data_IF_591698094014
#
_entry.id   IF_591698094014
#
_cell.length_a   1.000
_cell.length_b   1.000
_cell.length_c   1.000
_cell.angle_alpha   90.00
_cell.angle_beta   90.00
_cell.angle_gamma   90.00
#
_symmetry.space_group_name_H-M   'P 1'
#
loop_
_entity.id
_entity.type
_entity.pdbx_description
1 polymer ?
#
# COMPACT_ATOMS: atom_id res chain seq x y z
N UNK A 1 -9.88 -75.08 13.88
CA UNK A 1 -9.81 -73.73 14.25
C UNK A 1 -10.22 -73.44 12.97
N UNK A 2 -11.57 -72.39 13.36
CA UNK A 2 -12.15 -72.02 12.76
C UNK A 2 -12.18 -70.67 11.89
N UNK A 3 -12.16 -70.83 10.60
CA UNK A 3 -12.86 -69.03 9.82
C UNK A 3 -13.73 -68.50 10.28
N UNK A 4 -13.72 -67.11 10.49
CA UNK A 4 -14.84 -66.49 10.94
C UNK A 4 -15.35 -65.79 9.16
N UNK A 5 -17.06 -65.69 8.69
CA UNK A 5 -17.90 -65.96 8.00
C UNK A 5 -17.38 -64.38 7.12
N UNK A 6 -18.16 -64.49 5.70
CA UNK A 6 -18.68 -62.79 5.28
C UNK A 6 -19.68 -61.97 6.08
N UNK A 7 -19.01 -60.72 6.00
CA UNK A 7 -19.69 -59.54 6.60
C UNK A 7 -20.59 -59.28 4.98
N UNK A 8 -21.37 -59.17 4.87
CA UNK A 8 -22.39 -58.22 4.09
C UNK A 8 -22.57 -56.61 3.70
N UNK A 9 -22.09 -56.51 2.05
CA UNK A 9 -22.07 -55.65 1.96
C UNK A 9 -23.66 -54.51 2.07
N UNK A 10 -23.96 -53.43 2.78
CA UNK A 10 -25.65 -52.81 2.54
C UNK A 10 -25.15 -51.84 1.43
N UNK A 11 -26.74 -52.13 0.86
CA UNK A 11 -26.70 -51.87 -0.18
C UNK A 11 -27.09 -50.30 -0.73
N UNK A 12 -27.30 -49.96 -1.64
CA UNK A 12 -27.61 -48.44 -2.15
C UNK A 12 -28.92 -48.01 -1.89
N UNK A 13 -28.54 -46.37 -1.36
CA UNK A 13 -29.78 -45.65 -0.76
C UNK A 13 -30.10 -44.60 -1.97
N UNK A 14 -31.14 -44.28 -1.82
CA UNK A 14 -31.55 -43.51 -3.46
C UNK A 14 -31.23 -42.33 -3.43
N UNK A 15 -30.69 -41.79 -4.37
CA UNK A 15 -30.92 -40.44 -4.74
C UNK A 15 -32.28 -39.71 -4.76
N UNK A 16 -32.47 -38.75 -4.12
CA UNK A 16 -33.64 -37.94 -4.68
C UNK A 16 -33.45 -37.35 -5.95
N UNK A 17 -34.85 -37.00 -6.98
CA UNK A 17 -35.07 -36.67 -8.09
C UNK A 17 -34.84 -35.60 -8.13
N UNK A 18 -34.46 -34.35 -9.12
CA UNK A 18 -34.48 -33.66 -9.70
C UNK A 18 -35.59 -32.65 -9.68
N UNK A 19 -35.72 -31.39 -8.90
CA UNK A 19 -36.82 -30.36 -9.16
C UNK A 19 -36.58 -29.62 -10.12
N UNK A 20 -37.44 -29.14 -10.91
CA UNK A 20 -37.76 -28.60 -12.30
C UNK A 20 -37.28 -26.70 -12.09
N UNK A 21 -36.53 -26.80 -13.75
CA UNK A 21 -36.62 -25.20 -13.78
C UNK A 21 -37.71 -24.75 -14.45
N UNK A 22 -38.01 -23.09 -14.15
CA UNK A 22 -39.29 -22.76 -14.59
C UNK A 22 -38.66 -21.90 -15.85
N UNK A 23 -39.42 -22.25 -17.08
CA UNK A 23 -38.83 -22.20 -18.13
C UNK A 23 -38.95 -20.41 -18.25
N UNK A 24 -38.15 -19.61 -18.96
CA UNK A 24 -37.98 -18.26 -18.75
C UNK A 24 -39.09 -17.88 -20.39
N UNK A 25 -40.26 -17.04 -20.24
CA UNK A 25 -40.54 -16.81 -21.43
C UNK A 25 -40.05 -15.42 -21.47
N UNK A 26 -39.81 -15.63 -22.82
CA UNK A 26 -39.72 -14.35 -23.65
C UNK A 26 -40.65 -12.86 -23.73
N UNK A 27 -40.05 -11.59 -23.24
CA UNK A 27 -40.78 -10.93 -23.61
C UNK A 27 -40.00 -9.97 -24.32
N UNK A 28 -39.79 -9.50 -25.40
CA UNK A 28 -39.12 -8.34 -25.95
C UNK A 28 -39.99 -7.29 -26.02
N UNK A 29 -39.88 -6.04 -25.43
CA UNK A 29 -40.18 -4.63 -25.71
C UNK A 29 -39.46 -3.89 -25.67
N UNK A 30 -39.03 -3.58 -26.76
CA UNK A 30 -38.31 -2.46 -27.48
C UNK A 30 -39.08 -0.99 -27.01
N UNK A 31 -37.92 -0.17 -26.34
CA UNK A 31 -38.24 1.03 -25.66
C UNK A 31 -37.38 1.85 -26.99
N UNK A 32 -38.07 2.82 -27.55
CA UNK A 32 -37.81 3.86 -28.58
C UNK A 32 -36.85 4.79 -28.34
N UNK A 33 -36.13 5.13 -29.50
CA UNK A 33 -35.14 6.59 -29.08
C UNK A 33 -36.44 7.80 -29.15
N UNK A 34 -35.80 8.66 -28.65
CA UNK A 34 -36.52 9.98 -28.55
C UNK A 34 -34.97 10.80 -29.66
N UNK A 35 -36.26 11.58 -30.33
CA UNK A 35 -35.42 12.40 -31.49
C UNK A 35 -34.98 13.99 -30.88
N UNK A 36 -33.83 13.83 -31.47
CA UNK A 36 -32.47 15.68 -31.75
C UNK A 36 -34.27 16.65 -31.70
N UNK A 37 -33.68 17.23 -31.08
CA UNK A 37 -34.74 18.69 -31.09
C UNK A 37 -33.62 19.69 -31.35
N UNK A 38 -33.95 20.64 -32.34
CA UNK A 38 -33.41 21.81 -32.93
C UNK A 38 -32.27 22.59 -32.63
N UNK A 39 -31.54 22.88 -33.18
CA UNK A 39 -30.65 23.69 -32.76
C UNK A 39 -31.36 24.84 -33.60
N UNK A 40 -31.08 26.48 -32.82
CA UNK A 40 -31.29 27.52 -33.42
C UNK A 40 -30.39 28.29 -34.18
N UNK A 41 -31.16 28.82 -35.20
CA UNK A 41 -29.85 29.70 -36.58
C UNK A 41 -29.34 30.97 -35.70
N UNK A 42 -28.22 30.97 -36.41
CA UNK A 42 -27.67 32.26 -36.69
C UNK A 42 -27.97 34.31 -36.21
N UNK A 43 -27.34 33.98 -35.53
CA UNK A 43 -27.20 35.66 -35.53
C UNK A 43 -26.03 36.37 -35.74
N UNK A 44 -26.15 37.49 -36.89
CA UNK A 44 -25.37 37.98 -37.33
C UNK A 44 -24.12 38.99 -36.78
N UNK A 45 -23.13 39.13 -37.54
CA UNK A 45 -21.34 40.42 -37.44
C UNK A 45 -22.12 41.50 -37.74
N UNK A 46 -21.73 42.60 -37.06
CA UNK A 46 -21.35 43.74 -37.36
C UNK A 46 -19.95 44.23 -38.35
N UNK A 47 -19.66 44.82 -39.50
CA UNK A 47 -18.58 45.09 -39.63
C UNK A 47 -18.71 46.93 -39.33
N UNK A 48 -17.22 46.92 -38.90
CA UNK A 48 -16.78 48.56 -38.41
C UNK A 48 -15.72 48.37 -38.83
N UNK A 49 -15.33 48.62 -39.61
CA UNK A 49 -13.26 49.20 -40.26
C UNK A 49 -13.01 50.16 -39.04
N UNK A 50 -11.75 50.29 -38.78
CA UNK A 50 -10.53 51.38 -39.48
C UNK A 50 -9.18 51.15 -39.51
N UNK A 51 -8.66 51.46 -40.03
CA UNK A 51 -7.53 51.30 -40.25
C UNK A 51 -6.50 52.37 -39.78
N UNK A 52 -5.32 51.80 -38.83
CA UNK A 52 -4.23 52.87 -38.68
C UNK A 52 -2.95 52.18 -38.92
N UNK A 53 -2.20 52.27 -39.80
CA UNK A 53 -0.77 52.96 -40.13
C UNK A 53 0.31 52.25 -39.23
N UNK A 54 1.09 51.33 -40.20
CA UNK A 54 2.55 50.80 -39.47
C UNK A 54 3.58 52.17 -39.46
N UNK A 55 3.93 51.89 -38.46
CA UNK A 55 5.11 52.29 -38.01
C UNK A 55 6.53 51.38 -37.60
N UNK A 56 7.46 51.60 -38.58
CA UNK A 56 8.82 50.61 -38.90
C UNK A 56 9.59 51.41 -37.82
N UNK A 57 9.55 50.12 -36.84
CA UNK A 57 11.00 50.59 -35.73
C UNK A 57 12.11 49.78 -36.73
N UNK A 58 13.59 49.90 -36.53
CA UNK A 58 14.55 49.48 -36.42
C UNK A 58 14.93 48.85 -35.66
N UNK A 59 15.80 47.37 -36.10
CA UNK A 59 16.50 46.54 -34.93
C UNK A 59 17.34 47.05 -34.14
N UNK A 60 17.13 47.31 -32.61
CA UNK A 60 18.01 47.73 -32.15
C UNK A 60 18.83 46.65 -31.83
N UNK A 61 20.42 46.89 -31.34
CA UNK A 61 21.43 45.78 -30.94
C UNK A 61 20.81 45.24 -29.69
N UNK A 62 21.26 43.49 -30.01
CA UNK A 62 21.20 42.73 -28.69
C UNK A 62 21.98 43.00 -28.13
N UNK A 63 21.92 43.39 -26.82
CA UNK A 63 22.88 43.65 -25.22
C UNK A 63 22.76 42.01 -25.04
N UNK A 64 23.60 41.83 -25.30
CA UNK A 64 24.54 40.22 -24.17
C UNK A 64 24.20 40.35 -23.04
N UNK A 65 23.18 39.05 -22.81
CA UNK A 65 23.11 39.31 -21.11
C UNK A 65 24.11 39.34 -19.78
N UNK A 66 24.68 39.33 -19.35
CA UNK A 66 25.46 38.75 -18.06
C UNK A 66 25.13 37.60 -17.64
N UNK A 67 26.68 36.43 -18.06
CA UNK A 67 26.37 35.39 -17.60
C UNK A 67 26.30 35.10 -15.70
N UNK A 68 25.86 34.09 -15.02
CA UNK A 68 26.24 34.10 -13.97
C UNK A 68 25.05 34.87 -13.19
N UNK A 69 23.96 34.92 -12.90
CA UNK A 69 23.49 34.83 -11.54
C UNK A 69 23.08 33.37 -10.41
N UNK A 70 23.87 33.08 -10.06
CA UNK A 70 23.81 32.21 -8.65
C UNK A 70 22.67 32.61 -8.89
N UNK A 71 21.90 30.62 -8.02
CA UNK A 71 20.47 30.41 -7.79
C UNK A 71 20.31 31.22 -6.51
N UNK A 72 19.49 32.47 -7.03
CA UNK A 72 18.80 32.60 -5.17
C UNK A 72 18.50 32.29 -4.40
N UNK A 73 19.47 32.24 -2.96
CA UNK A 73 19.52 31.69 -1.71
C UNK A 73 18.24 31.64 -1.69
N UNK A 74 17.49 30.56 -1.56
CA UNK A 74 15.71 30.13 -1.17
C UNK A 74 15.92 30.58 0.35
N UNK A 75 14.70 31.31 0.54
CA UNK A 75 14.18 32.16 1.62
C UNK A 75 14.37 30.66 2.63
N UNK A 76 14.72 30.76 3.81
CA UNK A 76 14.58 29.31 4.58
C UNK A 76 13.47 29.03 5.11
N UNK A 77 12.18 28.24 4.12
CA UNK A 77 11.34 27.74 4.71
C UNK A 77 11.38 26.53 4.99
N UNK A 78 10.96 25.69 5.91
CA UNK A 78 10.98 24.57 6.54
C UNK A 78 11.96 23.51 6.35
N UNK A 79 12.79 23.79 5.14
CA UNK A 79 13.57 22.84 4.45
C UNK A 79 12.40 21.51 3.86
N UNK A 80 11.03 22.33 3.27
CA UNK A 80 10.68 21.13 2.31
C UNK A 80 11.08 21.69 0.89
N UNK A 81 11.25 21.06 0.13
CA UNK A 81 10.75 20.95 -1.78
C UNK A 81 9.22 20.62 -1.75
N UNK A 82 8.83 20.81 -3.13
CA UNK A 82 7.49 20.39 -3.58
C UNK A 82 8.07 19.73 -5.04
N UNK A 83 9.34 19.29 -5.16
CA UNK A 83 9.58 18.63 -6.44
C UNK A 83 9.58 17.35 -5.82
N UNK A 84 9.63 16.95 -7.14
CA UNK A 84 9.18 15.13 -6.59
C UNK A 84 10.30 14.36 -7.38
N UNK A 85 10.47 13.36 -6.83
CA UNK A 85 11.18 11.82 -7.66
C UNK A 85 10.33 11.02 -8.00
N UNK A 86 11.02 10.40 -9.54
CA UNK A 86 10.73 9.41 -9.58
C UNK A 86 11.98 8.89 -10.21
N UNK A 87 12.14 7.53 -9.50
CA UNK A 87 12.97 6.41 -10.11
C UNK A 87 12.37 4.89 -11.23
N UNK A 88 13.07 5.30 -12.26
CA UNK A 88 12.48 4.48 -13.08
C UNK A 88 13.63 3.42 -13.32
N UNK A 89 13.87 2.07 -12.98
CA UNK A 89 14.64 1.21 -13.66
C UNK A 89 13.98 0.17 -14.02
N UNK A 90 13.92 0.20 -15.83
CA UNK A 90 13.12 -0.82 -17.04
C UNK A 90 14.63 -1.71 -17.20
N UNK A 91 15.80 -2.26 -16.38
CA UNK A 91 16.51 -3.24 -16.88
C UNK A 91 16.15 -4.12 -15.40
N UNK A 92 15.42 -5.30 -16.38
CA UNK A 92 15.45 -6.44 -14.96
C UNK A 92 16.56 -7.14 -14.71
N UNK A 93 17.76 -7.09 -15.06
CA UNK A 93 19.07 -7.97 -14.38
C UNK A 93 20.03 -6.72 -13.91
N UNK A 94 19.74 -5.21 -13.94
CA UNK A 94 20.68 -4.55 -13.24
C UNK A 94 19.96 -4.08 -12.03
N UNK A 95 20.55 -3.73 -11.13
CA UNK A 95 20.37 -2.76 -9.92
C UNK A 95 20.41 -1.73 -10.16
N UNK A 96 19.05 -0.64 -9.79
CA UNK A 96 20.05 0.43 -9.82
C UNK A 96 19.95 1.59 -8.23
N UNK A 97 21.24 1.87 -8.07
CA UNK A 97 21.23 2.80 -6.82
C UNK A 97 21.18 3.79 -6.58
N UNK A 98 20.62 4.17 -5.67
CA UNK A 98 20.20 5.31 -5.05
C UNK A 98 19.98 5.93 -3.72
N UNK A 99 21.37 7.03 -3.26
CA UNK A 99 21.11 7.74 -1.90
C UNK A 99 20.52 8.54 -1.81
N UNK A 100 19.54 9.08 -0.89
CA UNK A 100 18.66 9.71 -0.54
C UNK A 100 19.26 10.18 1.19
N UNK A 101 19.64 11.64 0.37
CA UNK A 101 21.04 12.45 1.65
C UNK A 101 20.15 13.91 1.99
N UNK A 102 19.57 13.44 3.29
CA UNK A 102 18.58 14.94 3.96
C UNK A 102 17.38 15.39 3.35
N UNK A 103 17.15 14.33 2.29
CA UNK A 103 15.95 14.83 0.90
C UNK A 103 14.56 14.93 1.36
N UNK A 104 14.18 16.41 1.91
CA UNK A 104 12.79 16.56 2.41
C UNK A 104 11.95 17.31 0.99
N UNK A 105 11.23 15.98 0.97
CA UNK A 105 9.44 16.30 0.04
C UNK A 105 8.45 16.16 1.07
N UNK A 106 7.78 17.31 0.45
CA UNK A 106 6.05 17.45 0.94
C UNK A 106 5.23 18.34 -0.04
N UNK A 107 4.63 17.49 -0.78
CA UNK A 107 3.42 17.87 -1.65
C UNK A 107 2.30 17.31 -1.00
N UNK A 108 1.79 17.20 0.13
CA UNK A 108 0.53 16.35 0.66
C UNK A 108 -0.70 17.45 0.09
N UNK A 109 -0.42 18.69 0.28
CA UNK A 109 -1.35 19.69 -0.26
C UNK A 109 -1.81 19.27 -1.83
N UNK A 110 -0.98 18.39 -2.85
CA UNK A 110 -1.57 17.86 -3.68
C UNK A 110 -3.01 16.93 -3.67
N UNK A 111 -3.77 17.01 -4.54
CA UNK A 111 -4.58 15.72 -5.23
C UNK A 111 -6.34 16.59 -4.27
N UNK A 112 -7.45 15.68 -4.21
CA UNK A 112 -8.22 16.00 -3.36
C UNK A 112 -8.79 14.94 -2.02
N UNK A 113 -8.87 14.77 -1.16
CA UNK A 113 -9.20 13.63 -0.21
C UNK A 113 -10.96 13.61 -0.76
N UNK A 114 -11.15 12.60 -0.35
CA UNK A 114 -12.27 12.13 -0.81
C UNK A 114 -12.60 11.57 -1.84
N UNK A 115 -11.60 12.21 -2.87
CA UNK A 115 -12.20 12.18 -4.42
C UNK A 115 -11.02 11.09 -4.64
N UNK A 116 -11.29 10.86 -6.65
CA UNK A 116 -10.13 9.87 -7.32
C UNK A 116 -9.19 10.98 -7.87
N UNK A 117 -9.29 11.97 -7.60
CA UNK A 117 -8.23 13.27 -8.06
C UNK A 117 -6.47 12.58 -7.23
N UNK A 118 -6.01 12.09 -7.50
CA UNK A 118 -4.90 11.32 -7.34
C UNK A 118 -3.80 12.87 -7.19
N UNK A 119 -3.24 13.04 -5.56
CA UNK A 119 -1.76 14.18 -5.82
C UNK A 119 -0.80 13.40 -6.62
N UNK A 120 0.19 13.81 -6.01
CA UNK A 120 1.59 13.90 -6.52
C UNK A 120 2.46 12.66 -5.26
N UNK A 121 3.16 11.69 -5.79
CA UNK A 121 3.74 11.15 -4.86
C UNK A 121 5.34 12.01 -4.98
N UNK A 122 5.71 11.91 -3.23
CA UNK A 122 7.26 12.51 -3.48
C UNK A 122 8.08 12.03 -4.05
N UNK A 123 8.06 10.64 -3.55
CA UNK A 123 9.32 9.76 -3.97
C UNK A 123 8.15 8.46 -4.45
N UNK A 124 8.42 8.12 -6.04
CA UNK A 124 8.01 6.84 -6.81
C UNK A 124 8.88 5.98 -7.40
N UNK A 125 8.58 4.54 -7.22
CA UNK A 125 9.70 3.61 -8.20
C UNK A 125 9.02 3.29 -8.66
N UNK A 126 9.62 2.81 -10.40
CA UNK A 126 8.73 2.24 -11.27
C UNK A 126 9.70 1.38 -12.35
N UNK A 127 9.35 0.51 -12.75
CA UNK A 127 9.99 -0.27 -14.17
C UNK A 127 9.97 -1.74 -13.26
N UNK A 128 10.68 -2.85 -13.74
CA UNK A 128 10.43 -3.63 -13.66
C UNK A 128 11.90 -4.45 -13.22
N UNK A 129 12.87 -3.39 -13.03
CA UNK A 129 14.31 -3.53 -12.20
C UNK A 129 14.14 -3.46 -10.81
N UNK A 130 15.41 -3.86 -10.45
CA UNK A 130 15.63 -4.08 -8.57
C UNK A 130 15.78 -2.62 -8.32
N UNK A 131 15.35 -1.72 -7.09
CA UNK A 131 15.79 -0.63 -6.72
C UNK A 131 16.63 -0.48 -4.95
N UNK A 132 17.29 -0.40 -4.89
CA UNK A 132 18.38 0.05 -3.64
C UNK A 132 18.68 1.34 -3.41
N UNK A 133 18.03 1.99 -2.37
CA UNK A 133 18.18 3.42 -1.39
C UNK A 133 19.09 3.35 -0.78
N UNK A 134 20.13 3.37 -0.78
CA UNK A 134 20.86 4.10 0.53
C UNK A 134 19.97 5.39 1.19
N UNK A 135 20.05 5.28 2.53
CA UNK A 135 19.16 6.12 3.88
C UNK A 135 20.43 7.16 4.22
N UNK A 136 20.90 8.13 4.11
CA UNK A 136 22.50 9.21 5.09
C UNK A 136 21.31 10.35 5.63
N UNK A 137 21.37 10.46 7.00
CA UNK A 137 20.82 11.95 7.41
C UNK A 137 19.56 11.58 7.72
N UNK A 138 18.62 12.90 7.58
CA UNK A 138 17.17 12.76 8.14
C UNK A 138 16.58 13.14 6.60
N UNK A 139 15.69 11.65 6.02
CA UNK A 139 15.14 11.65 4.90
C UNK A 139 13.33 12.23 5.16
N UNK A 140 12.71 12.99 4.73
CA UNK A 140 11.20 12.89 5.06
C UNK A 140 10.37 12.91 3.73
N UNK A 141 9.37 12.29 3.56
CA UNK A 141 8.86 11.83 2.34
C UNK A 141 7.13 12.27 2.10
N UNK A 142 6.79 13.58 2.24
CA UNK A 142 5.00 13.48 2.35
C UNK A 142 4.53 13.28 0.76
N UNK A 143 3.39 12.59 0.53
CA UNK A 143 2.64 12.41 -0.72
C UNK A 143 1.48 13.04 -0.05
N UNK A 144 0.57 13.73 -1.84
CA UNK A 144 -0.90 14.03 -2.02
C UNK A 144 -1.52 12.92 -1.61
N UNK A 145 -2.82 13.06 -1.78
CA UNK A 145 -4.17 12.50 -1.45
C UNK A 145 -4.33 11.17 -2.44
N UNK A 146 -4.02 9.94 -2.37
CA UNK A 146 -4.46 8.86 -2.68
C UNK A 146 -3.01 8.09 -3.27
N UNK A 147 -1.94 8.70 -2.75
CA UNK A 147 -0.37 8.51 -3.31
C UNK A 147 0.62 8.17 -1.73
N UNK A 148 1.09 7.01 -2.16
CA UNK A 148 2.05 6.61 -0.96
C UNK A 148 2.87 7.46 -1.05
N UNK A 149 4.11 7.62 0.36
CA UNK A 149 4.93 8.33 0.77
C UNK A 149 6.24 7.86 0.55
N UNK A 150 6.84 6.77 0.20
CA UNK A 150 7.76 6.20 -0.74
C UNK A 150 6.51 5.15 -1.79
N UNK A 151 6.25 5.37 -2.56
CA UNK A 151 5.29 5.12 -3.75
C UNK A 151 6.11 3.52 -4.52
N UNK A 152 5.64 2.79 -4.23
CA UNK A 152 6.01 1.47 -4.80
C UNK A 152 4.37 0.85 -5.64
N UNK A 153 3.88 0.93 -6.36
CA UNK A 153 2.66 0.27 -6.88
C UNK A 153 2.94 -1.23 -7.33
N UNK A 154 2.14 -1.93 -7.64
CA UNK A 154 2.71 -3.27 -8.72
C UNK A 154 2.20 -2.91 -9.69
N UNK A 155 1.51 -2.34 -9.95
CA UNK A 155 1.13 -2.12 -11.21
C UNK A 155 2.04 -1.10 -12.37
N UNK A 156 3.25 -0.32 -11.37
CA UNK A 156 3.76 0.15 -11.95
C UNK A 156 5.42 -0.51 -12.10
N UNK A 157 5.44 -1.48 -11.12
CA UNK A 157 6.71 -1.84 -10.46
C UNK A 157 6.83 -3.51 -10.14
N UNK A 158 7.44 -4.09 -11.06
CA UNK A 158 7.41 -5.52 -10.56
C UNK A 158 9.07 -5.97 -9.72
N UNK A 159 10.00 -5.42 -9.74
CA UNK A 159 11.23 -5.27 -9.61
C UNK A 159 11.09 -4.86 -7.83
N UNK A 160 12.23 -5.35 -7.04
CA UNK A 160 11.96 -5.20 -5.65
C UNK A 160 12.51 -3.91 -5.63
N UNK A 161 11.77 -2.95 -4.24
CA UNK A 161 12.67 -1.91 -3.84
C UNK A 161 13.29 -2.22 -1.98
N UNK A 162 14.78 -2.13 -2.40
CA UNK A 162 15.17 -2.36 -0.91
C UNK A 162 15.98 -0.73 -0.27
N UNK A 163 15.55 -0.83 0.84
CA UNK A 163 15.74 0.24 1.50
C UNK A 163 17.21 -0.32 2.59
N UNK A 164 18.31 0.65 2.40
CA UNK A 164 19.81 -0.30 3.26
C UNK A 164 20.18 1.58 4.14
N UNK A 165 20.78 0.92 4.97
CA UNK A 165 21.88 1.78 5.83
C UNK A 165 23.13 1.00 6.09
N UNK A 166 23.59 0.65 4.91
CA UNK A 166 25.29 0.02 5.03
C UNK A 166 26.72 0.57 4.70
N UNK A 167 26.41 2.29 4.66
CA UNK A 167 27.45 2.55 4.98
C UNK A 167 27.70 3.46 6.56
N UNK A 168 28.56 4.35 6.75
CA UNK A 168 28.74 4.94 7.84
C UNK A 168 28.31 6.31 8.37
N UNK A 169 27.10 6.72 7.68
CA UNK A 169 26.63 7.41 7.72
C UNK A 169 25.42 7.40 8.02
N UNK A 170 24.42 7.63 9.67
CA UNK A 170 23.52 6.81 9.60
C UNK A 170 22.00 7.53 8.72
N UNK A 171 21.07 6.81 8.65
CA UNK A 171 20.46 6.92 7.87
C UNK A 171 19.06 7.02 8.32
N UNK A 172 17.85 8.08 8.11
CA UNK A 172 16.41 7.82 8.81
C UNK A 172 15.68 8.13 7.52
N UNK A 173 14.51 7.23 7.32
CA UNK A 173 13.54 8.08 6.62
C UNK A 173 12.34 8.05 7.34
N UNK A 174 11.21 9.42 7.11
CA UNK A 174 9.91 9.36 7.19
C UNK A 174 9.43 9.51 6.42
N UNK A 175 8.33 8.32 6.02
CA UNK A 175 7.60 8.17 5.10
C UNK A 175 5.85 8.18 5.06
N UNK A 176 5.31 8.86 4.66
CA UNK A 176 4.17 9.72 4.79
C UNK A 176 3.16 9.39 3.65
N UNK A 177 2.40 8.53 3.78
CA UNK A 177 1.28 8.62 3.07
C UNK A 177 0.15 9.70 2.89
N UNK A 178 -0.24 10.03 1.83
CA UNK A 178 -2.05 10.99 1.38
C UNK A 178 -2.61 9.89 1.91
N UNK A 179 -3.99 10.72 1.64
CA UNK A 179 -5.23 9.70 2.36
C UNK A 179 -5.54 8.14 2.07
N UNK A 180 -5.75 7.67 1.47
CA UNK A 180 -5.54 5.89 0.83
C UNK A 180 -4.24 5.83 0.42
N UNK A 181 -3.11 6.35 1.44
CA UNK A 181 -2.00 5.89 0.25
C UNK A 181 -0.83 5.08 1.70
N UNK A 182 -0.84 3.79 1.29
CA UNK A 182 0.67 3.36 2.16
C UNK A 182 1.73 4.80 2.61
N UNK A 183 2.54 4.53 3.92
CA UNK A 183 3.57 5.19 4.37
C UNK A 183 4.69 4.83 3.11
N UNK A 184 4.91 3.38 2.57
CA UNK A 184 5.65 3.09 1.70
C UNK A 184 5.05 1.95 1.06
N UNK A 185 5.08 1.71 0.02
CA UNK A 185 4.20 0.86 -0.88
C UNK A 185 2.73 1.38 -1.87
N UNK A 186 1.90 0.68 -1.87
CA UNK A 186 0.97 1.40 -2.64
C UNK A 186 -0.22 2.49 -2.30
N UNK A 187 -0.34 3.14 -3.39
CA UNK A 187 -0.96 4.32 -3.64
C UNK A 187 -2.34 3.78 -3.45
N UNK A 188 -3.81 4.70 -3.56
CA UNK A 188 -4.99 4.34 -3.49
C UNK A 188 -5.25 3.30 -4.76
N UNK A 189 -6.17 2.33 -3.99
CA UNK A 189 -6.17 0.84 -4.60
C UNK A 189 -4.70 0.05 -5.24
N UNK A 190 -4.01 0.48 -4.59
CA UNK A 190 -2.59 -0.47 -5.04
C UNK A 190 -2.32 -0.90 -4.25
N UNK A 191 -1.76 -2.39 -4.74
CA UNK A 191 -0.61 -3.15 -3.67
C UNK A 191 0.41 -2.59 -3.63
N UNK A 192 1.45 -2.83 -1.95
CA UNK A 192 2.71 -2.55 -2.03
C UNK A 192 3.49 -4.31 -2.29
N UNK A 193 4.18 -4.34 -3.18
CA UNK A 193 5.02 -5.44 -3.16
C UNK A 193 6.69 -5.80 -3.17
N UNK A 194 7.22 -6.60 -2.79
CA UNK A 194 8.59 -6.90 -2.82
C UNK A 194 9.57 -5.26 -2.39
N UNK A 195 8.95 -5.44 -1.00
CA UNK A 195 9.58 -4.55 -0.25
C UNK A 195 10.68 -5.11 0.45
N UNK A 196 11.85 -4.75 0.25
CA UNK A 196 13.06 -5.39 1.41
C UNK A 196 13.41 -4.24 2.67
N UNK A 197 13.73 -4.07 3.94
CA UNK A 197 13.99 -2.91 4.57
C UNK A 197 15.37 -3.67 5.11
N UNK A 198 16.75 -3.38 4.91
CA UNK A 198 17.65 -4.10 5.36
C UNK A 198 18.67 -3.37 6.73
N UNK A 199 18.32 -1.82 6.44
CA UNK A 199 19.05 -0.87 7.98
C UNK A 199 18.37 0.14 8.02
N UNK A 200 18.48 1.20 8.82
CA UNK A 200 18.64 2.27 9.00
C UNK A 200 17.10 2.59 9.97
N UNK A 201 16.69 3.84 10.23
CA UNK A 201 15.62 4.40 10.80
C UNK A 201 13.90 4.90 9.69
N UNK A 202 13.72 3.76 9.90
CA UNK A 202 12.28 3.33 8.78
C UNK A 202 11.06 3.93 9.52
N UNK A 203 10.09 5.25 9.48
CA UNK A 203 8.65 5.72 9.93
C UNK A 203 8.43 5.90 8.67
N UNK A 204 7.08 5.03 8.69
CA UNK A 204 5.95 4.39 7.80
C UNK A 204 5.03 4.59 7.92
N UNK A 205 4.19 5.65 7.75
CA UNK A 205 2.51 6.21 8.46
C UNK A 205 1.46 6.33 6.96
N UNK A 206 1.03 5.25 7.24
CA UNK A 206 -0.14 5.17 6.79
C UNK A 206 -1.29 6.40 6.40
N UNK A 207 -2.07 7.05 5.24
CA UNK A 207 -3.09 7.72 5.13
C UNK A 207 -4.43 7.20 5.41
N UNK A 208 -5.56 8.16 5.60
CA UNK A 208 -6.32 7.51 6.43
C UNK A 208 -6.58 5.86 6.24
N UNK A 209 -6.86 5.26 5.26
CA UNK A 209 -7.00 3.77 4.93
C UNK A 209 -5.67 3.09 4.50
N UNK A 210 -4.89 3.47 4.09
CA UNK A 210 -3.40 3.16 3.95
C UNK A 210 -2.34 2.83 4.80
N UNK A 211 -1.67 1.62 4.54
CA UNK A 211 -0.90 0.74 5.31
C UNK A 211 0.11 1.30 5.87
N UNK A 212 0.86 1.27 7.01
CA UNK A 212 2.45 1.89 7.48
C UNK A 212 3.18 1.36 6.17
N UNK A 213 3.19 0.14 5.76
CA UNK A 213 4.28 -0.24 4.77
C UNK A 213 3.50 -1.46 4.05
N UNK A 214 2.86 -1.42 3.15
CA UNK A 214 2.13 -2.43 1.91
C UNK A 214 1.19 -1.86 1.31
N UNK A 215 -0.26 -2.12 1.41
CA UNK A 215 -0.98 -1.74 1.05
C UNK A 215 -1.78 -0.19 0.98
N UNK A 216 -1.83 0.13 -0.67
CA UNK A 216 -3.32 1.94 0.19
C UNK A 216 -4.48 0.79 0.00
N UNK A 217 -4.93 1.68 0.63
CA UNK A 217 -6.48 1.95 0.76
C UNK A 217 -7.80 1.81 -0.33
N UNK A 218 -8.98 1.00 -0.13
CA UNK A 218 -9.53 0.81 -1.41
C UNK A 218 -9.77 -0.63 -1.61
N UNK A 219 -10.17 -0.63 -2.62
CA UNK A 219 -10.57 -2.28 -2.70
C UNK A 219 -8.77 -3.07 -3.21
N UNK A 220 -8.69 -4.02 -3.23
CA UNK A 220 -7.59 -4.76 -3.31
C UNK A 220 -5.65 -4.21 -3.01
N UNK A 221 -5.91 -3.14 -2.13
CA UNK A 221 -4.85 -2.92 -1.71
C UNK A 221 -4.13 -3.56 -0.74
N UNK A 222 -3.36 -5.00 -1.45
CA UNK A 222 -2.58 -5.73 -0.43
C UNK A 222 -1.15 -5.24 0.05
N UNK A 223 -0.32 -5.89 0.90
CA UNK A 223 0.81 -5.64 1.28
C UNK A 223 0.93 -7.44 0.88
N UNK A 224 2.17 -7.43 -0.02
CA UNK A 224 3.00 -9.00 -0.47
C UNK A 224 4.39 -9.05 -0.35
N UNK A 225 5.00 -9.92 -0.15
CA UNK A 225 6.40 -10.21 -0.48
C UNK A 225 7.24 -8.73 0.63
N UNK A 226 7.13 -8.71 2.07
CA UNK A 226 7.36 -7.60 1.93
C UNK A 226 8.48 -8.42 3.62
N UNK A 227 9.60 -7.81 3.50
CA UNK A 227 10.87 -8.53 3.97
C UNK A 227 11.75 -7.75 5.19
N UNK A 228 11.59 -7.62 6.16
CA UNK A 228 12.50 -6.73 7.02
C UNK A 228 13.75 -7.72 7.29
N UNK A 229 14.90 -7.39 7.25
CA UNK A 229 16.22 -7.83 7.96
C UNK A 229 16.82 -7.10 8.80
N UNK A 230 16.60 -5.62 9.27
CA UNK A 230 17.37 -5.10 9.95
C UNK A 230 16.73 -3.67 9.96
N UNK A 231 17.31 -3.00 10.63
CA UNK A 231 17.13 -1.48 11.18
C UNK A 231 16.01 -1.39 12.00
N UNK A 232 15.32 -0.13 12.23
CA UNK A 232 14.71 0.26 13.25
C UNK A 232 13.01 0.38 12.40
N UNK A 233 12.33 0.01 12.22
CA UNK A 233 10.96 0.08 11.67
C UNK A 233 10.37 0.18 12.38
N UNK A 234 9.13 1.50 12.91
CA UNK A 234 8.10 2.09 13.27
C UNK A 234 6.67 2.61 12.05
N UNK A 235 5.87 1.55 11.86
CA UNK A 235 5.02 1.02 10.53
C UNK A 235 4.16 1.44 11.30
N UNK A 236 2.66 2.49 10.97
CA UNK A 236 1.65 3.03 11.72
C UNK A 236 0.58 2.69 10.20
N UNK A 237 -0.22 1.56 10.43
CA UNK A 237 -1.45 1.72 9.56
C UNK A 237 -2.53 3.23 9.81
N UNK A 238 -3.17 3.54 8.85
CA UNK A 238 -4.43 4.53 9.04
C UNK A 238 -5.63 3.93 9.75
N UNK A 239 -6.91 4.56 9.71
CA UNK A 239 -7.67 4.09 10.58
C UNK A 239 -8.21 2.47 10.77
N UNK A 240 -8.30 1.77 9.32
CA UNK A 240 -8.62 1.02 9.20
C UNK A 240 -7.47 -0.17 8.24
N UNK A 241 -6.34 0.36 8.13
CA UNK A 241 -5.10 -0.36 7.97
C UNK A 241 -3.92 -1.16 9.01
N UNK A 242 -3.52 -2.10 8.43
CA UNK A 242 -2.27 -2.42 9.07
C UNK A 242 -1.37 -1.77 9.15
N UNK A 243 -0.56 -1.93 10.47
CA UNK A 243 0.75 -1.09 10.12
C UNK A 243 2.10 -1.97 9.36
N UNK A 244 1.77 -3.45 8.41
CA UNK A 244 2.83 -4.06 8.09
C UNK A 244 1.99 -5.02 7.27
N UNK A 245 1.43 -4.59 5.90
CA UNK A 245 0.31 -5.42 5.65
C UNK A 245 -0.28 -5.09 4.89
N UNK A 246 -1.64 -5.38 5.17
CA UNK A 246 -2.73 -4.65 3.83
C UNK A 246 -3.53 -3.57 4.32
N UNK A 247 -3.47 -2.29 3.55
CA UNK A 247 -4.61 -1.16 3.70
C UNK A 247 -6.30 -1.76 4.00
N UNK A 248 -6.95 -0.49 4.09
CA UNK A 248 -8.12 -1.32 4.32
C UNK A 248 -9.03 -1.15 3.07
N UNK A 249 -9.92 -2.37 3.25
CA UNK A 249 -10.20 -3.02 1.49
C UNK A 249 -11.74 -2.41 1.64
N UNK A 250 -11.91 -1.55 2.15
CA UNK A 250 -13.17 -0.64 2.04
C UNK A 250 -14.78 -1.77 2.26
N UNK A 251 -15.13 -2.30 3.10
CA UNK A 251 -16.20 -3.12 3.37
C UNK A 251 -17.38 -3.47 2.64
N UNK A 252 -17.18 -3.64 1.35
CA UNK A 252 -17.58 -4.29 -0.09
C UNK A 252 -18.33 -5.30 0.86
N UNK A 253 -19.65 -5.70 0.30
CA UNK A 253 -20.58 -7.17 0.47
C UNK A 253 -20.01 -8.41 -0.61
N UNK A 254 -18.75 -8.31 -0.70
CA UNK A 254 -18.60 -9.38 -1.71
C UNK A 254 -17.13 -9.69 -1.66
N UNK A 255 -17.00 -10.95 -0.78
CA UNK A 255 -15.50 -11.46 -0.30
C UNK A 255 -14.78 -11.71 -1.11
N UNK A 256 -14.05 -10.43 -1.53
CA UNK A 256 -12.75 -10.62 -2.26
C UNK A 256 -11.41 -10.37 -1.51
N UNK A 257 -10.51 -10.36 -2.01
CA UNK A 257 -9.10 -10.51 -0.87
C UNK A 257 -9.13 -8.66 -0.53
N UNK A 258 -9.79 -8.88 0.64
CA UNK A 258 -9.37 -7.10 0.79
C UNK A 258 -8.28 -6.86 1.88
N UNK A 259 -7.67 -5.92 1.46
CA UNK A 259 -6.28 -5.96 1.95
C UNK A 259 -5.81 -6.73 2.66
N UNK A 260 -4.82 -7.57 1.88
CA UNK A 260 -4.50 -8.63 3.01
C UNK A 260 -2.81 -8.04 3.12
N UNK A 261 -2.60 -8.98 4.15
CA UNK A 261 -1.11 -9.03 4.43
C UNK A 261 -0.47 -10.60 4.15
N UNK A 262 0.74 -10.69 3.33
CA UNK A 262 1.10 -12.22 2.77
C UNK A 262 2.43 -11.87 2.45
N UNK A 263 2.66 -13.11 2.54
CA UNK A 263 4.44 -13.40 2.27
C UNK A 263 5.03 -12.44 3.39
N UNK A 264 4.94 -12.01 4.84
CA UNK A 264 5.81 -11.08 5.63
C UNK A 264 7.04 -11.58 6.30
N UNK A 265 7.71 -11.53 6.13
CA UNK A 265 9.19 -12.26 6.44
C UNK A 265 10.10 -11.38 7.37
N UNK A 266 10.48 -11.45 8.84
CA UNK A 266 11.48 -11.03 9.87
C UNK A 266 12.26 -11.52 10.16
N UNK A 267 13.09 -11.33 9.57
CA UNK A 267 14.47 -12.09 10.37
C UNK A 267 15.69 -11.43 11.09
N UNK A 268 14.94 -10.16 11.43
CA UNK A 268 16.20 -8.97 12.23
C UNK A 268 15.48 -7.61 12.55
N UNK A 269 16.36 -7.01 13.55
CA UNK A 269 15.75 -5.49 13.54
C UNK A 269 15.16 -5.44 14.60
N UNK A 270 14.57 -4.21 15.04
CA UNK A 270 13.69 -3.79 15.80
C UNK A 270 12.07 -3.24 15.24
N UNK A 271 11.46 -4.09 15.10
CA UNK A 271 9.87 -3.36 14.30
C UNK A 271 9.19 -3.37 15.27
N UNK A 272 8.36 -2.29 15.00
CA UNK A 272 6.95 -2.14 15.74
C UNK A 272 6.10 -1.97 14.74
N UNK A 273 4.83 -1.89 14.58
CA UNK A 273 3.72 -2.54 13.66
C UNK A 273 2.18 -1.79 14.61
N UNK A 274 1.83 -1.29 14.40
CA UNK A 274 0.40 -0.71 14.65
C UNK A 274 -0.74 -0.48 13.90
N UNK A 275 -1.28 -1.10 14.23
CA UNK A 275 -2.45 -1.38 13.13
C UNK A 275 -3.95 -0.45 13.67
N UNK A 276 -4.55 0.31 12.41
CA UNK A 276 -5.70 0.96 13.26
C UNK A 276 -7.18 0.10 13.50
N UNK A 277 -8.05 0.51 13.80
CA UNK A 277 -9.12 0.76 14.88
C UNK A 277 -9.25 -1.31 14.36
N UNK A 278 -9.58 -1.29 13.37
CA UNK A 278 -10.23 -2.63 12.74
C UNK A 278 -8.73 -3.69 12.26
N UNK A 279 -7.48 -3.14 12.16
CA UNK A 279 -6.56 -3.95 11.17
C UNK A 279 -5.71 -4.52 12.60
N UNK A 280 -4.99 -5.84 11.90
CA UNK A 280 -4.28 -5.89 12.31
C UNK A 280 -2.28 -5.00 12.77
N UNK A 281 -1.50 -5.16 13.46
CA UNK A 281 -0.26 -4.75 13.76
C UNK A 281 0.75 -5.11 12.71
N UNK A 282 0.26 -6.36 12.32
CA UNK A 282 1.32 -7.28 10.86
C UNK A 282 0.24 -8.40 10.35
N UNK A 283 -0.35 -7.95 9.64
CA UNK A 283 -0.79 -8.66 8.65
C UNK A 283 -2.30 -7.63 7.57
N UNK A 284 -3.12 -8.37 8.01
CA UNK A 284 -4.26 -7.75 7.59
C UNK A 284 -4.86 -6.65 7.41
N UNK A 285 -5.44 -5.49 7.39
CA UNK A 285 -5.91 -4.40 7.20
C UNK A 285 -7.73 -4.89 7.56
N UNK A 286 -8.68 -4.17 7.48
CA UNK A 286 -9.99 -4.60 7.82
C UNK A 286 -10.56 -5.56 6.80
N UNK A 287 -11.35 -6.27 7.62
CA UNK A 287 -11.41 -7.65 6.46
C UNK A 287 -10.58 -8.17 5.74
N UNK A 288 -9.46 -8.20 5.56
CA UNK A 288 -8.40 -8.64 5.09
C UNK A 288 -7.59 -9.80 5.72
N UNK A 289 -7.17 -10.94 5.66
CA UNK A 289 -6.16 -11.88 6.04
C UNK A 289 -4.91 -11.68 6.36
N UNK A 290 -4.26 -12.16 7.49
CA UNK A 290 -2.19 -12.04 7.53
C UNK A 290 -2.78 -13.49 7.13
N UNK A 291 -1.69 -14.02 6.16
CA UNK A 291 -0.79 -15.37 5.75
C UNK A 291 0.40 -15.21 5.06
N UNK A 292 0.87 -16.16 5.60
CA UNK A 292 2.53 -16.99 5.17
C UNK A 292 3.31 -15.90 6.08
N UNK A 293 2.97 -15.19 7.29
CA UNK A 293 3.93 -14.54 8.18
C UNK A 293 4.86 -15.27 8.85
N UNK A 294 6.18 -14.83 8.53
CA UNK A 294 7.16 -15.78 9.26
C UNK A 294 8.25 -14.97 10.28
N UNK A 295 8.33 -14.89 11.04
CA UNK A 295 9.06 -14.45 12.18
C UNK A 295 10.54 -15.14 12.69
N UNK A 296 11.60 -14.89 12.06
CA UNK A 296 13.16 -16.24 12.85
C UNK A 296 13.79 -14.97 12.89
N UNK A 297 13.49 -13.59 13.45
CA UNK A 297 14.57 -13.09 14.52
C UNK A 297 14.07 -11.53 14.96
N UNK A 298 15.05 -10.99 15.46
CA UNK A 298 14.90 -9.70 15.79
C UNK A 298 14.15 -9.25 16.88
N UNK A 299 13.23 -7.96 17.18
CA UNK A 299 12.63 -7.70 18.42
C UNK A 299 11.23 -6.81 17.51
N UNK A 300 10.34 -8.09 17.51
CA UNK A 300 8.94 -7.16 17.34
C UNK A 300 8.01 -7.09 18.04
N UNK A 301 7.14 -5.67 17.64
CA UNK A 301 6.15 -5.22 18.86
C UNK A 301 5.13 -5.09 17.93
N UNK A 302 3.91 -6.11 17.83
CA UNK A 302 3.21 -5.81 16.65
C UNK A 302 1.73 -5.67 17.95
N UNK A 303 0.92 -4.42 17.28
CA UNK A 303 -0.20 -4.27 18.17
C UNK A 303 -1.41 -3.99 16.71
N UNK A 304 -2.18 -4.91 17.22
CA UNK A 304 -3.59 -4.68 16.20
C UNK A 304 -4.50 -3.66 17.34
N UNK A 305 -5.40 -2.61 16.40
CA UNK A 305 -6.55 -2.00 16.64
C UNK A 305 -7.74 -3.01 17.26
N UNK A 306 -9.22 -1.98 17.38
CA UNK A 306 -10.29 -2.72 18.86
C UNK A 306 -10.91 -4.34 17.93
N UNK A 307 -10.96 -4.50 16.40
CA UNK A 307 -11.13 -6.06 16.03
C UNK A 307 -9.83 -7.00 15.59
N UNK A 308 -8.87 -5.96 15.11
CA UNK A 308 -7.89 -6.56 14.60
C UNK A 308 -6.82 -7.43 15.82
N UNK A 309 -6.12 -8.60 15.22
CA UNK A 309 -5.10 -9.24 15.73
C UNK A 309 -3.77 -8.80 15.73
N UNK A 310 -2.88 -8.88 16.72
CA UNK A 310 -1.61 -8.35 16.61
C UNK A 310 -1.14 -8.80 15.12
N UNK A 311 -0.78 -10.01 15.23
CA UNK A 311 0.20 -10.49 14.05
C UNK A 311 -1.12 -11.27 13.34
N UNK A 312 -1.82 -11.53 12.49
CA UNK A 312 -2.57 -12.16 11.56
C UNK A 312 -3.88 -10.90 11.15
N UNK A 313 -5.07 -11.47 11.14
CA UNK A 313 -6.10 -11.09 10.55
C UNK A 313 -6.47 -9.93 11.08
N UNK A 314 -6.86 -8.73 10.19
CA UNK A 314 -8.08 -7.83 10.56
C UNK A 314 -9.28 -7.92 11.32
N UNK A 315 -10.67 -7.33 11.53
CA UNK A 315 -11.62 -7.89 11.13
C UNK A 315 -12.35 -8.63 10.29
N UNK A 316 -12.92 -9.62 11.01
CA UNK A 316 -13.16 -10.96 10.37
C UNK A 316 -12.28 -11.47 9.11
N UNK A 317 -11.14 -10.98 9.14
CA UNK A 317 -9.40 -11.53 8.67
C UNK A 317 -9.47 -13.16 9.39
N UNK A 318 -8.27 -13.67 8.87
CA UNK A 318 -8.12 -15.03 9.46
C UNK A 318 -6.58 -14.73 9.64
N UNK A 319 -6.00 -15.07 10.60
CA UNK A 319 -4.49 -15.49 10.33
C UNK A 319 -3.78 -16.90 10.32
N UNK A 320 -3.16 -16.85 8.96
CA UNK A 320 -2.96 -18.36 8.72
C UNK A 320 -1.69 -18.60 8.30
N UNK A 321 -1.17 -19.29 8.42
CA UNK A 321 0.35 -20.50 8.33
C UNK A 321 1.29 -19.32 9.27
N UNK A 322 1.38 -19.01 10.14
CA UNK A 322 1.66 -18.02 10.69
C UNK A 322 2.97 -18.88 11.52
N UNK A 323 4.02 -18.42 11.55
CA UNK A 323 5.50 -19.31 12.07
C UNK A 323 6.50 -18.57 12.44
N UNK A 324 6.98 -18.28 13.60
CA UNK A 324 7.74 -17.77 14.41
C UNK A 324 8.74 -19.02 15.14
N UNK A 325 10.30 -18.50 14.98
CA UNK A 325 11.13 -19.72 15.30
C UNK A 325 12.14 -19.31 16.34
N UNK A 326 12.69 -18.01 16.43
CA UNK A 326 13.39 -17.19 16.39
C UNK A 326 13.36 -15.12 17.44
N UNK A 327 13.78 -15.04 18.19
CA UNK A 327 13.54 -13.49 18.89
C UNK A 327 12.43 -13.46 19.90
N UNK A 328 12.59 -12.23 19.65
CA UNK A 328 11.52 -11.65 20.65
C UNK A 328 9.85 -11.11 20.39
N UNK A 329 9.12 -11.73 20.26
CA UNK A 329 7.98 -11.29 20.05
C UNK A 329 6.90 -10.65 20.73
N UNK A 330 6.30 -9.84 21.14
CA UNK A 330 5.10 -9.20 21.47
C UNK A 330 3.95 -8.73 20.56
N UNK A 331 2.78 -9.50 20.25
CA UNK A 331 1.85 -9.55 19.90
C UNK A 331 0.79 -9.31 20.48
N UNK A 332 0.20 -8.20 20.65
CA UNK A 332 -0.85 -7.78 21.48
C UNK A 332 -2.27 -7.80 20.51
N UNK A 333 -3.06 -8.32 20.47
CA UNK A 333 -5.03 -7.78 20.06
C UNK A 333 -5.12 -6.60 20.35
N UNK A 334 -6.22 -6.06 19.50
CA UNK A 334 -6.87 -5.59 20.15
C UNK A 334 -8.54 -5.98 21.09
N UNK A 335 -9.59 -5.26 21.18
CA UNK A 335 -10.50 -5.80 22.62
C UNK A 335 -11.11 -7.29 21.62
N UNK A 336 -10.95 -7.44 20.66
CA UNK A 336 -11.69 -8.88 20.41
C UNK A 336 -10.86 -9.17 19.40
N UNK A 337 -9.75 -9.16 19.16
CA UNK A 337 -8.57 -9.48 18.30
C UNK A 337 -7.83 -10.68 18.78
N UNK A 338 -7.25 -11.67 18.66
CA UNK A 338 -5.98 -12.78 18.76
C UNK A 338 -4.88 -11.80 18.90
N UNK A 339 -3.97 -12.11 20.00
CA UNK A 339 -2.38 -11.84 19.81
C UNK A 339 -1.91 -12.07 18.91
N UNK A 340 -1.87 -13.49 18.29
CA UNK A 340 -1.80 -14.60 17.28
C UNK A 340 -2.63 -15.03 16.51
N UNK A 341 -3.07 -14.71 15.43
CA UNK A 341 -4.15 -15.51 14.70
C UNK A 341 -5.07 -14.32 13.66
N UNK A 342 -6.63 -14.98 13.93
CA UNK A 342 -7.88 -14.12 13.62
C UNK A 342 -8.10 -12.60 14.53
N UNK A 343 -8.37 -11.94 13.55
CA UNK A 343 -9.24 -10.65 13.96
C UNK A 343 -10.72 -11.15 14.78
N UNK A 344 -11.56 -10.18 14.99
CA UNK A 344 -12.80 -10.38 15.69
C UNK A 344 -13.63 -10.76 14.62
N UNK A 345 -14.49 -12.44 14.66
CA UNK A 345 -15.31 -13.10 13.98
C UNK A 345 -13.71 -13.54 12.53
N UNK A 346 -12.57 -13.75 12.75
CA UNK A 346 -11.63 -14.21 11.70
C UNK A 346 -11.11 -15.72 12.63
N UNK A 347 -10.49 -16.19 11.97
CA UNK A 347 -9.95 -17.46 12.70
C UNK A 347 -8.58 -17.71 12.34
N UNK A 348 -7.41 -18.49 13.17
CA UNK A 348 -6.72 -18.70 13.85
C UNK A 348 -6.16 -20.01 12.88
N UNK A 349 -5.46 -20.25 12.36
CA UNK A 349 -4.91 -21.77 11.91
C UNK A 349 -3.42 -22.03 11.66
N UNK A 350 -2.62 -22.96 11.54
CA UNK A 350 -1.61 -23.15 11.43
C UNK A 350 -0.84 -22.31 11.99
N UNK A 351 -0.51 -22.02 13.40
CA UNK A 351 -0.07 -20.76 14.10
C UNK A 351 1.38 -21.94 14.75
N UNK A 352 2.62 -21.41 14.11
CA UNK A 352 3.43 -22.40 14.61
C UNK A 352 4.71 -21.28 15.60
N UNK A 353 5.01 -22.08 16.81
CA UNK A 353 5.85 -21.36 18.14
C UNK A 353 6.86 -22.19 17.92
N UNK A 354 8.45 -22.22 17.72
CA UNK A 354 9.59 -23.08 17.74
C UNK A 354 10.80 -22.80 17.98
N UNK A 355 11.44 -23.46 17.96
CA UNK A 355 13.01 -22.66 18.49
C UNK A 355 13.14 -22.14 19.48
N UNK A 356 14.30 -21.11 19.28
CA UNK A 356 14.57 -19.52 20.72
C UNK A 356 13.45 -19.08 20.69
N UNK A 357 12.58 -19.17 19.92
CA UNK A 357 11.59 -17.78 20.34
C UNK A 357 10.78 -17.22 21.52
N UNK A 358 11.08 -15.95 22.03
CA UNK A 358 10.65 -15.72 23.22
C UNK A 358 9.05 -15.02 22.69
N UNK A 359 8.06 -15.77 22.79
CA UNK A 359 6.50 -14.91 22.35
C UNK A 359 5.83 -14.49 23.60
N UNK A 360 5.53 -13.53 23.54
CA UNK A 360 4.71 -12.75 24.63
C UNK A 360 2.93 -12.77 23.47
N UNK A 361 2.13 -13.48 23.46
CA UNK A 361 0.69 -13.19 22.92
C UNK A 361 -0.29 -12.77 23.77
N UNK A 362 -1.05 -11.74 23.66
CA UNK A 362 -2.16 -10.97 24.21
C UNK A 362 -3.62 -10.92 23.34
N UNK A 363 -4.62 -11.29 23.97
CA UNK A 363 -5.87 -11.17 23.34
C UNK A 363 -7.06 -10.16 24.32
#
# INVERSE_FOLDING_TARGET
>A
PAQPEDAEEPKDADQPESADQPENTDRQESAEEPKSADQPESAEKPEGADQQESAEQQPQPQQAAPADAAPAASTPGNGFCKNIITVINKCADKVLNLTLKDVKIDVSDTGIPGTTIKGKAALSVQGNGNVEIELDGDNELKSGANRAGLEKNTSDSTGTLTLKDDNKEAGSLKATGGENGAGIGGGNRGSGKNITIKGGTVNATGGLDGAGIGGGGGDWGSGEDITIKGGTVNAAGGLQAAGIGGGNGGGGSGGGLLGSGKNITITGGTVTADGGDDAAGIGGGDYGSGEDITITGGTVTAKGGGGGAGIGGGERGNGEDITITDGTVNAAGGVSGAGIGGGWKGSGSNVTVSGAAQVTAIA
#
